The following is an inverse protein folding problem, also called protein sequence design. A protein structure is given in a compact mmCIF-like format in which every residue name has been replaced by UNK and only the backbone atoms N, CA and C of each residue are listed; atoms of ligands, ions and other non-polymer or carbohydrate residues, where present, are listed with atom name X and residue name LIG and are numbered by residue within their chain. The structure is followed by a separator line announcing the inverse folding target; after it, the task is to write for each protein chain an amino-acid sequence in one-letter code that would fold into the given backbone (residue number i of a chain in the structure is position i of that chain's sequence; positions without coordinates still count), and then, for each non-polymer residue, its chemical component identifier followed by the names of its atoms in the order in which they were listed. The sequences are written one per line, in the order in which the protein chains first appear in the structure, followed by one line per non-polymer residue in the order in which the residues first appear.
data_IF_660145196051
#
_entry.id   IF_660145196051
#
_cell.length_a   1.000
_cell.length_b   1.000
_cell.length_c   1.000
_cell.angle_alpha   90.00
_cell.angle_beta   90.00
_cell.angle_gamma   90.00
#
_symmetry.space_group_name_H-M   'P 1'
#
loop_
_entity.id
_entity.type
_entity.pdbx_description
1 polymer ?
#
# COMPACT_ATOMS: atom_id res chain seq x y z
N UNK A 1 -15.48 -18.73 18.34
CA UNK A 1 -15.16 -18.67 19.99
C UNK A 1 -17.27 -18.77 20.32
N UNK A 2 -17.56 -19.64 20.38
CA UNK A 2 -19.39 -19.99 20.45
C UNK A 2 -19.73 -19.39 21.77
N UNK A 3 -20.85 -18.16 21.68
CA UNK A 3 -21.50 -17.73 22.83
C UNK A 3 -21.82 -18.21 23.95
N UNK A 4 -21.41 -18.31 25.06
CA UNK A 4 -21.46 -18.63 26.36
C UNK A 4 -22.77 -18.15 27.44
N UNK A 5 -23.74 -17.19 26.76
CA UNK A 5 -24.44 -16.68 27.29
C UNK A 5 -25.97 -16.78 27.39
N UNK A 6 -26.39 -18.18 26.52
CA UNK A 6 -27.96 -18.80 27.06
C UNK A 6 -27.48 -19.81 27.87
N UNK A 7 -27.33 -20.17 28.89
CA UNK A 7 -27.79 -21.14 30.53
C UNK A 7 -29.04 -21.18 31.13
N UNK A 8 -29.94 -22.34 30.42
CA UNK A 8 -31.01 -21.88 31.29
C UNK A 8 -31.14 -22.31 32.47
N UNK A 9 -31.62 -22.18 33.84
CA UNK A 9 -31.62 -22.27 35.45
C UNK A 9 -31.79 -23.75 35.30
N UNK A 10 -32.08 -24.71 34.84
CA UNK A 10 -31.84 -26.25 35.16
C UNK A 10 -30.79 -26.70 35.69
N UNK A 11 -29.78 -25.89 35.33
CA UNK A 11 -28.07 -26.94 35.55
C UNK A 11 -27.71 -26.33 37.31
N UNK A 12 -28.72 -26.00 37.96
CA UNK A 12 -28.15 -25.86 39.42
C UNK A 12 -28.38 -26.71 40.60
N UNK A 13 -28.64 -27.96 40.14
CA UNK A 13 -28.65 -29.04 40.72
C UNK A 13 -27.81 -30.71 40.24
N UNK A 14 -26.51 -30.18 40.02
CA UNK A 14 -25.76 -31.14 39.61
C UNK A 14 -24.53 -31.09 40.44
N UNK A 15 -24.24 -32.14 41.70
CA UNK A 15 -23.39 -32.36 42.45
C UNK A 15 -21.76 -32.31 41.68
N UNK A 16 -20.86 -31.45 42.39
CA UNK A 16 -19.63 -31.32 41.81
C UNK A 16 -18.63 -32.32 41.61
N UNK A 17 -19.16 -33.74 41.75
CA UNK A 17 -18.40 -35.12 40.70
C UNK A 17 -18.94 -35.10 39.69
N UNK A 18 -20.24 -34.60 39.10
CA UNK A 18 -20.58 -34.34 37.41
C UNK A 18 -19.79 -33.59 36.61
N UNK A 19 -19.44 -32.12 37.16
CA UNK A 19 -18.68 -31.17 37.35
C UNK A 19 -17.57 -31.85 36.45
N UNK A 20 -16.55 -32.69 37.43
CA UNK A 20 -15.38 -33.51 37.22
C UNK A 20 -15.41 -34.10 35.87
N UNK A 21 -16.61 -35.01 36.08
CA UNK A 21 -16.68 -36.44 35.05
C UNK A 21 -16.99 -35.73 33.68
N UNK A 22 -17.92 -34.52 33.39
CA UNK A 22 -17.62 -33.87 32.52
C UNK A 22 -16.30 -33.15 31.99
N UNK A 23 -15.76 -32.39 32.72
CA UNK A 23 -14.56 -31.80 32.27
C UNK A 23 -13.09 -33.20 32.02
N UNK A 24 -13.37 -34.20 32.70
CA UNK A 24 -12.68 -35.47 32.08
C UNK A 24 -12.95 -36.30 31.03
N UNK A 25 -14.24 -35.74 30.63
CA UNK A 25 -14.69 -36.32 29.23
C UNK A 25 -14.61 -35.53 28.32
N UNK A 26 -14.53 -34.12 28.64
CA UNK A 26 -14.01 -32.95 27.65
C UNK A 26 -12.06 -33.19 27.29
N UNK A 27 -10.93 -33.15 28.38
CA UNK A 27 -9.81 -33.59 28.25
C UNK A 27 -9.66 -34.73 27.38
N UNK A 28 -10.36 -36.03 27.53
CA UNK A 28 -9.87 -37.01 26.83
C UNK A 28 -10.08 -36.98 25.32
N UNK A 29 -11.86 -36.63 25.21
CA UNK A 29 -11.72 -35.95 24.05
C UNK A 29 -10.70 -35.16 23.16
N UNK A 30 -10.21 -34.14 23.72
CA UNK A 30 -9.09 -33.38 23.06
C UNK A 30 -7.80 -34.13 22.52
N UNK A 31 -7.68 -35.34 23.81
CA UNK A 31 -6.41 -35.74 23.92
C UNK A 31 -6.59 -36.57 22.10
N UNK A 32 -7.45 -37.78 22.06
CA UNK A 32 -8.57 -38.17 20.43
C UNK A 32 -8.44 -37.82 19.39
N UNK A 33 -8.51 -36.16 19.25
CA UNK A 33 -8.14 -35.40 18.30
C UNK A 33 -7.19 -34.93 18.06
N UNK A 34 -6.12 -34.65 18.87
CA UNK A 34 -4.87 -34.50 19.14
C UNK A 34 -4.11 -35.69 18.68
N UNK A 35 -4.29 -36.72 18.78
CA UNK A 35 -3.83 -38.36 18.30
C UNK A 35 -3.99 -38.60 17.11
N UNK A 36 -5.28 -38.28 16.35
CA UNK A 36 -5.91 -39.07 14.86
C UNK A 36 -5.14 -37.56 13.55
N UNK A 37 -4.29 -36.40 14.13
CA UNK A 37 -3.57 -35.30 13.41
C UNK A 37 -2.17 -35.99 12.96
N UNK A 38 -1.61 -36.66 14.48
CA UNK A 38 -0.10 -36.93 13.96
C UNK A 38 0.32 -38.09 13.41
N UNK A 39 -0.80 -39.61 13.01
CA UNK A 39 -0.66 -40.69 12.24
C UNK A 39 -0.85 -40.79 10.87
N UNK A 40 -1.04 -39.73 10.45
CA UNK A 40 -1.16 -39.71 8.99
C UNK A 40 0.37 -39.87 8.43
N UNK A 41 1.14 -39.47 9.06
CA UNK A 41 2.43 -39.31 8.08
C UNK A 41 3.53 -39.77 8.05
N UNK A 42 3.32 -41.23 8.95
CA UNK A 42 4.43 -41.83 8.72
C UNK A 42 4.53 -43.48 8.60
N UNK A 43 3.84 -44.04 7.37
CA UNK A 43 3.79 -45.08 6.77
C UNK A 43 4.11 -45.09 5.38
N UNK A 44 5.41 -44.73 4.50
CA UNK A 44 5.99 -44.95 3.64
C UNK A 44 7.23 -44.25 2.90
N UNK A 45 8.28 -45.30 3.48
CA UNK A 45 9.06 -45.65 2.60
C UNK A 45 10.35 -46.47 3.42
N UNK A 46 10.13 -47.83 3.54
CA UNK A 46 11.65 -48.67 4.07
C UNK A 46 11.85 -49.45 2.39
N UNK A 47 13.35 -48.70 2.07
CA UNK A 47 14.12 -49.58 1.14
C UNK A 47 14.05 -48.56 -0.57
N UNK A 48 15.21 -47.55 0.04
CA UNK A 48 16.11 -47.48 -0.75
C UNK A 48 17.06 -46.89 -0.93
N UNK A 49 18.62 -47.19 -0.34
CA UNK A 49 20.04 -46.31 -0.38
C UNK A 49 20.32 -45.61 -2.01
N UNK A 50 19.49 -44.05 -1.54
CA UNK A 50 19.35 -43.01 -2.85
C UNK A 50 20.66 -42.70 -2.18
N UNK A 51 21.68 -41.96 -2.96
CA UNK A 51 22.77 -41.07 -2.45
C UNK A 51 22.40 -39.31 -1.82
N UNK A 52 22.70 -38.92 -0.99
CA UNK A 52 21.68 -37.45 -0.13
C UNK A 52 22.04 -36.80 -1.95
N UNK A 53 20.64 -36.09 -1.72
CA UNK A 53 20.66 -35.34 -2.98
C UNK A 53 21.61 -33.96 -2.95
N UNK A 54 22.31 -33.96 -3.89
CA UNK A 54 23.34 -33.01 -3.97
C UNK A 54 22.92 -31.88 -3.31
N UNK A 55 23.67 -31.11 -2.46
CA UNK A 55 23.15 -29.72 -1.23
C UNK A 55 22.21 -28.78 -2.81
N UNK A 56 21.35 -28.63 -2.74
CA UNK A 56 21.26 -27.62 -3.51
C UNK A 56 22.01 -26.50 -3.96
N UNK A 57 23.05 -25.59 -4.22
CA UNK A 57 24.06 -25.02 -4.16
C UNK A 57 22.94 -23.96 -3.51
N UNK A 58 23.55 -23.26 -2.37
CA UNK A 58 22.63 -22.19 -1.69
C UNK A 58 22.85 -21.02 -3.03
N UNK A 59 21.84 -20.59 -2.69
CA UNK A 59 21.47 -19.64 -4.02
C UNK A 59 21.99 -18.07 -3.38
N UNK A 60 22.71 -17.59 -4.17
CA UNK A 60 23.26 -16.37 -3.80
C UNK A 60 22.12 -15.44 -3.73
N UNK A 61 21.30 -15.39 -3.19
CA UNK A 61 19.74 -14.17 -2.81
C UNK A 61 20.62 -13.19 -2.90
N UNK A 62 20.33 -11.87 -3.61
CA UNK A 62 20.68 -10.64 -3.01
C UNK A 62 19.42 -10.07 -2.52
N UNK A 63 19.34 -9.16 -1.32
CA UNK A 63 18.18 -8.40 -1.57
C UNK A 63 18.40 -6.94 -1.26
N UNK A 64 17.91 -6.41 -1.87
CA UNK A 64 16.90 -4.43 -2.53
C UNK A 64 16.21 -4.58 -1.01
N UNK A 65 16.67 -3.58 0.01
CA UNK A 65 15.84 -2.82 0.87
C UNK A 65 15.81 -1.46 0.36
N UNK A 66 14.93 -0.94 0.54
CA UNK A 66 14.42 0.80 0.20
C UNK A 66 13.92 1.61 1.63
N UNK A 67 14.36 2.69 1.50
CA UNK A 67 13.25 3.99 2.39
C UNK A 67 12.89 5.08 1.67
N UNK A 68 12.23 6.25 1.99
CA UNK A 68 11.49 7.30 0.94
C UNK A 68 11.62 8.14 2.32
N UNK A 69 12.26 9.48 2.09
CA UNK A 69 12.03 10.33 2.70
C UNK A 69 10.72 10.81 3.78
N UNK A 70 10.70 11.07 5.07
CA UNK A 70 10.12 10.57 6.07
C UNK A 70 8.94 11.68 5.65
N UNK A 71 8.89 13.18 5.33
CA UNK A 71 7.45 13.93 4.94
C UNK A 71 6.96 13.21 3.91
N UNK A 72 7.55 12.42 2.70
CA UNK A 72 6.83 11.36 1.96
C UNK A 72 5.04 10.79 2.23
N UNK A 73 4.15 11.40 1.99
CA UNK A 73 2.86 10.25 2.12
C UNK A 73 2.76 9.17 1.67
N UNK A 74 1.71 8.08 2.05
CA UNK A 74 1.26 6.72 1.75
C UNK A 74 1.37 6.71 0.28
N UNK A 75 0.52 7.62 -0.51
CA UNK A 75 0.45 7.36 -1.70
C UNK A 75 1.78 7.55 -2.78
N UNK A 76 2.58 8.51 -2.48
CA UNK A 76 4.10 8.69 -2.97
C UNK A 76 4.99 7.50 -2.81
N UNK A 77 5.08 6.89 -1.36
CA UNK A 77 5.62 5.64 -1.35
C UNK A 77 4.97 4.79 -2.25
N UNK A 78 3.90 4.24 -2.09
CA UNK A 78 3.35 3.25 -3.38
C UNK A 78 3.82 3.66 -4.48
N UNK A 79 3.99 4.61 -5.07
CA UNK A 79 4.45 4.86 -6.34
C UNK A 79 6.09 4.86 -6.13
N UNK A 80 6.87 4.78 -5.22
CA UNK A 80 8.56 4.49 -4.74
C UNK A 80 8.45 3.31 -5.10
N UNK A 81 7.54 2.32 -4.50
CA UNK A 81 7.46 0.65 -4.94
C UNK A 81 7.51 0.41 -6.24
N UNK A 82 6.84 1.25 -7.44
CA UNK A 82 6.42 0.59 -8.48
C UNK A 82 8.59 1.02 -9.10
N UNK A 83 8.86 2.13 -8.27
CA UNK A 83 10.00 2.10 -9.19
C UNK A 83 10.81 1.58 -8.76
N UNK A 84 10.77 0.78 -7.28
CA UNK A 84 12.01 -0.05 -6.87
C UNK A 84 11.37 -1.72 -7.77
N UNK A 85 9.97 -2.14 -7.57
CA UNK A 85 9.83 -3.44 -8.38
C UNK A 85 10.67 -3.24 -9.93
N UNK A 86 10.48 -2.29 -10.42
CA UNK A 86 11.51 -1.99 -12.09
C UNK A 86 12.30 -2.30 -11.75
N UNK A 87 13.34 -1.59 -10.98
CA UNK A 87 14.77 -1.73 -10.74
C UNK A 87 14.83 -3.32 -10.58
N UNK A 88 14.07 -3.77 -9.14
CA UNK A 88 14.41 -5.57 -9.04
C UNK A 88 14.60 -6.27 -10.77
N UNK A 89 12.89 -6.23 -11.21
CA UNK A 89 12.84 -6.81 -12.47
C UNK A 89 14.25 -6.79 -13.33
N UNK A 90 14.79 -5.60 -13.42
CA UNK A 90 16.41 -5.36 -14.26
C UNK A 90 17.34 -6.12 -13.88
N UNK A 91 17.55 -5.93 -12.01
CA UNK A 91 18.47 -6.83 -11.26
C UNK A 91 18.18 -8.58 -11.70
N UNK A 92 17.28 -8.86 -11.78
CA UNK A 92 16.78 -10.26 -11.61
C UNK A 92 17.17 -11.08 -12.81
N UNK A 93 17.25 -10.41 -14.10
CA UNK A 93 18.09 -10.81 -15.38
C UNK A 93 19.51 -11.34 -15.07
N UNK A 94 20.30 -10.88 -14.26
CA UNK A 94 21.56 -11.29 -13.70
C UNK A 94 21.72 -12.08 -12.43
N UNK A 95 20.84 -12.53 -11.91
CA UNK A 95 21.09 -12.49 -10.42
C UNK A 95 19.66 -12.80 -9.94
N UNK A 96 19.61 -13.51 -8.56
CA UNK A 96 18.33 -13.95 -7.73
C UNK A 96 18.41 -12.74 -6.85
N UNK A 97 17.26 -11.79 -6.98
CA UNK A 97 17.31 -10.67 -6.03
C UNK A 97 15.73 -10.34 -5.94
N UNK A 98 15.52 -10.07 -4.55
CA UNK A 98 14.60 -10.20 -3.82
C UNK A 98 14.19 -9.00 -3.43
N UNK A 99 13.30 -8.00 -3.51
CA UNK A 99 12.97 -6.64 -3.10
C UNK A 99 12.01 -6.83 -1.31
N UNK A 100 12.62 -6.03 -0.13
CA UNK A 100 12.23 -6.54 0.87
C UNK A 100 11.08 -4.85 0.95
N UNK A 101 10.27 -5.47 1.89
CA UNK A 101 9.00 -4.02 1.45
C UNK A 101 9.59 -3.65 3.06
N UNK A 102 9.61 -2.20 2.90
CA UNK A 102 9.54 -1.22 4.00
C UNK A 102 8.25 -1.02 4.79
N UNK A 103 8.72 -1.55 6.04
CA UNK A 103 7.51 -1.38 7.12
C UNK A 103 6.46 0.15 7.14
N UNK A 104 5.47 0.02 6.87
CA UNK A 104 4.95 1.56 7.24
C UNK A 104 4.55 2.08 8.69
N UNK A 105 5.26 3.52 8.76
CA UNK A 105 4.40 3.78 10.06
C UNK A 105 5.21 5.19 10.06
N UNK A 106 4.57 5.79 10.98
CA UNK A 106 5.34 7.70 11.36
C UNK A 106 4.89 8.52 9.94
N UNK A 107 3.54 8.03 8.88
CA UNK A 107 3.51 9.15 7.92
C UNK A 107 3.32 10.36 8.36
N UNK A 108 3.10 11.22 7.34
CA UNK A 108 3.57 12.74 7.74
C UNK A 108 1.45 12.95 8.37
N UNK A 109 0.81 12.28 7.21
CA UNK A 109 -0.54 12.54 7.38
C UNK A 109 -1.65 11.18 8.05
N UNK A 110 -0.51 10.57 8.87
CA UNK A 110 -1.08 9.86 9.61
C UNK A 110 -1.03 10.26 11.16
N UNK A 111 -2.05 11.08 11.52
CA UNK A 111 -2.18 12.06 12.63
C UNK A 111 -3.29 11.34 13.95
N UNK A 112 -3.91 9.71 13.48
CA UNK A 112 -4.78 9.92 14.22
C UNK A 112 -4.31 9.44 16.13
N UNK A 113 -4.49 10.27 16.63
CA UNK A 113 -3.74 10.25 18.01
C UNK A 113 -4.41 8.27 18.86
N UNK A 114 -3.54 8.38 19.60
CA UNK A 114 -4.25 7.16 20.69
C UNK A 114 -3.95 5.57 19.84
N UNK A 115 -3.43 5.87 18.87
CA UNK A 115 -3.03 4.38 17.64
C UNK A 115 -1.71 4.54 17.43
N UNK A 116 -1.15 2.77 17.95
CA UNK A 116 0.36 2.56 17.34
C UNK A 116 0.01 2.49 15.94
N UNK A 117 0.93 3.21 15.21
CA UNK A 117 1.04 3.10 13.53
C UNK A 117 2.75 2.91 13.53
N UNK A 118 3.31 2.34 13.93
CA UNK A 118 4.79 1.92 13.46
C UNK A 118 5.18 0.31 13.15
N UNK A 119 5.81 -0.14 12.21
CA UNK A 119 6.29 -1.33 11.54
C UNK A 119 4.92 -1.92 11.24
N UNK A 120 4.28 -1.21 10.72
CA UNK A 120 3.06 -1.91 10.31
C UNK A 120 3.03 -2.85 9.09
N UNK A 121 3.20 -4.16 8.89
CA UNK A 121 3.62 -4.48 7.40
C UNK A 121 2.48 -4.48 6.04
N UNK A 122 3.50 -4.46 5.33
CA UNK A 122 2.34 -4.56 3.81
C UNK A 122 1.20 -5.52 3.86
N UNK A 123 1.45 -6.50 4.29
CA UNK A 123 -0.19 -7.28 4.58
C UNK A 123 -0.88 -7.27 4.93
N UNK A 124 -0.82 -5.44 5.90
CA UNK A 124 -1.86 -5.30 6.73
C UNK A 124 -2.80 -4.61 5.53
N UNK A 125 -2.14 -3.87 4.31
CA UNK A 125 -2.57 -3.27 3.23
C UNK A 125 -2.65 -3.43 1.52
N UNK A 126 -2.03 -5.00 1.65
CA UNK A 126 -2.21 -5.60 0.09
C UNK A 126 -1.67 -6.50 0.19
N UNK A 127 -2.07 -7.74 -0.56
CA UNK A 127 -2.40 -9.27 -0.75
C UNK A 127 -0.67 -9.04 -1.28
N UNK A 128 0.27 -9.59 -0.42
CA UNK A 128 1.74 -9.98 -0.31
C UNK A 128 1.64 -11.28 -1.89
N UNK A 129 0.57 -12.41 -1.46
CA UNK A 129 0.46 -12.98 -3.05
C UNK A 129 0.31 -12.68 -4.21
N UNK A 130 -0.60 -11.38 -4.37
CA UNK A 130 -0.09 -10.47 -5.38
C UNK A 130 0.73 -9.73 -6.02
N UNK A 131 1.41 -9.10 -4.59
CA UNK A 131 2.86 -8.58 -5.27
C UNK A 131 3.69 -9.22 -5.32
N UNK A 132 4.14 -10.65 -5.04
CA UNK A 132 4.94 -11.88 -5.65
C UNK A 132 4.44 -12.01 -7.28
N UNK A 133 3.60 -11.88 -6.99
CA UNK A 133 2.95 -12.92 -8.72
C UNK A 133 3.58 -11.63 -9.77
N UNK A 134 4.40 -10.59 -9.34
CA UNK A 134 5.20 -9.70 -10.04
C UNK A 134 6.55 -9.68 -10.01
N UNK A 135 7.06 -9.15 -9.19
CA UNK A 135 8.32 -9.72 -8.50
C UNK A 135 8.45 -10.21 -7.39
N UNK A 136 9.23 -10.80 -6.56
CA UNK A 136 9.55 -11.28 -5.59
C UNK A 136 10.02 -10.43 -4.58
N UNK A 137 9.06 -10.63 -3.33
CA UNK A 137 8.47 -9.61 -2.38
C UNK A 137 8.72 -10.37 -1.18
N UNK A 138 9.49 -9.99 0.25
CA UNK A 138 9.06 -10.41 1.05
C UNK A 138 8.93 -9.02 2.18
N UNK A 139 8.54 -9.50 3.68
CA UNK A 139 8.65 -8.74 4.40
C UNK A 139 10.20 -8.01 5.06
N UNK A 140 9.63 -6.96 6.42
CA UNK A 140 10.96 -6.95 6.59
C UNK A 140 11.40 -8.00 7.86
N UNK A 141 10.57 -8.24 8.11
CA UNK A 141 10.97 -9.58 9.72
C UNK A 141 10.90 -11.02 8.87
N UNK A 142 10.47 -10.94 7.64
CA UNK A 142 10.80 -12.08 6.72
C UNK A 142 12.65 -12.39 6.76
N UNK A 143 13.01 -11.00 6.22
CA UNK A 143 14.27 -10.83 5.83
C UNK A 143 15.43 -11.06 6.55
N UNK A 144 14.93 -10.10 8.05
CA UNK A 144 15.83 -10.70 9.00
C UNK A 144 16.04 -11.80 9.51
N UNK A 145 15.28 -12.99 9.28
CA UNK A 145 15.12 -14.17 9.67
C UNK A 145 15.90 -14.95 9.04
N UNK A 146 15.86 -14.34 7.41
CA UNK A 146 16.59 -15.27 6.05
C UNK A 146 17.60 -15.12 6.58
N UNK A 147 18.43 -13.38 6.57
CA UNK A 147 19.67 -12.87 6.36
C UNK A 147 20.04 -13.37 7.61
N UNK A 148 19.96 -13.71 8.73
CA UNK A 148 20.72 -13.72 9.80
C UNK A 148 20.74 -13.35 10.80
N UNK A 149 19.92 -11.80 10.57
CA UNK A 149 20.00 -11.03 11.48
C UNK A 149 19.34 -9.52 10.82
N UNK A 150 19.15 -8.33 11.78
CA UNK A 150 18.74 -7.06 11.03
C UNK A 150 20.13 -5.94 10.94
N UNK A 151 21.10 -6.75 9.82
CA UNK A 151 22.29 -5.95 9.18
C UNK A 151 21.90 -5.91 8.09
N UNK A 152 21.89 -4.62 7.54
CA UNK A 152 21.69 -4.13 6.09
C UNK A 152 23.47 -4.09 6.02
N UNK A 153 23.84 -4.62 5.03
CA UNK A 153 25.40 -4.37 4.53
C UNK A 153 25.67 -3.27 4.42
N UNK A 154 25.20 -2.37 3.23
CA UNK A 154 25.46 -1.23 2.17
C UNK A 154 24.04 -0.85 2.30
N UNK A 155 24.52 0.83 2.84
CA UNK A 155 23.29 2.09 3.02
C UNK A 155 23.36 2.85 1.81
N UNK A 156 23.08 2.79 0.42
CA UNK A 156 23.12 4.24 -0.25
C UNK A 156 21.95 5.19 -0.03
N UNK A 157 22.78 6.22 0.36
CA UNK A 157 21.60 7.14 0.65
C UNK A 157 21.55 8.40 -0.87
N UNK A 158 20.78 8.43 -1.38
CA UNK A 158 20.35 9.05 -2.92
C UNK A 158 20.09 10.21 -2.42
N UNK A 159 20.78 11.16 -3.59
CA UNK A 159 20.48 12.42 -3.76
C UNK A 159 20.95 13.01 -4.95
N UNK A 160 20.43 14.47 -5.22
CA UNK A 160 20.37 14.42 -6.26
C UNK A 160 21.59 15.12 -6.54
N UNK A 161 22.38 15.99 -7.75
CA UNK A 161 23.28 16.65 -7.83
C UNK A 161 23.19 18.50 -7.32
N UNK A 162 24.51 18.74 -6.79
CA UNK A 162 24.48 20.07 -6.39
C UNK A 162 24.61 21.29 -7.35
N UNK A 163 25.39 20.77 -8.06
CA UNK A 163 25.47 21.36 -9.51
C UNK A 163 23.88 21.68 -10.25
N UNK A 164 23.49 20.93 -9.96
CA UNK A 164 21.99 20.41 -11.00
C UNK A 164 22.06 20.01 -12.11
N UNK A 165 21.25 20.36 -13.57
CA UNK A 165 21.35 20.43 -14.73
C UNK A 165 22.68 20.88 -15.28
N UNK A 166 23.35 20.60 -15.82
CA UNK A 166 24.61 20.83 -16.58
C UNK A 166 24.00 21.65 -18.16
N UNK A 167 24.34 22.85 -18.27
CA UNK A 167 24.25 23.46 -19.66
C UNK A 167 22.38 23.12 -20.37
N UNK A 168 21.46 23.12 -18.72
CA UNK A 168 20.27 22.98 -19.12
C UNK A 168 19.46 21.38 -19.64
N UNK A 169 20.21 20.44 -20.13
CA UNK A 169 20.47 19.07 -20.91
C UNK A 169 20.32 18.02 -19.81
N UNK A 170 19.40 17.45 -20.07
CA UNK A 170 19.18 16.24 -19.01
C UNK A 170 19.71 14.90 -19.77
N UNK A 171 20.41 14.39 -18.88
CA UNK A 171 21.68 13.30 -18.86
C UNK A 171 21.14 12.32 -17.58
N UNK A 172 21.10 10.99 -17.95
CA UNK A 172 21.42 10.17 -16.95
C UNK A 172 22.49 9.60 -16.75
N UNK A 173 22.91 9.92 -15.32
CA UNK A 173 24.28 9.88 -14.43
C UNK A 173 23.93 9.44 -12.70
N UNK A 174 24.90 8.23 -12.38
CA UNK A 174 25.18 7.96 -10.87
C UNK A 174 26.74 8.09 -10.59
N UNK A 175 26.64 8.57 -9.62
CA UNK A 175 28.41 8.82 -8.93
C UNK A 175 28.27 8.53 -7.68
N UNK A 176 29.27 7.69 -6.68
CA UNK A 176 29.50 7.74 -5.33
C UNK A 176 29.82 9.25 -5.24
N UNK A 177 29.33 10.09 -4.56
CA UNK A 177 29.83 11.75 -4.35
C UNK A 177 29.90 11.40 -2.58
N UNK A 178 30.58 12.16 -1.83
CA UNK A 178 30.59 13.36 -0.77
C UNK A 178 28.80 13.29 -0.40
N UNK A 179 28.29 13.17 0.72
CA UNK A 179 26.70 13.39 1.77
C UNK A 179 26.68 15.21 1.02
N UNK A 180 25.96 15.56 0.70
CA UNK A 180 25.86 17.28 0.43
C UNK A 180 25.19 17.82 1.90
N UNK A 181 23.80 16.89 2.61
CA UNK A 181 23.56 16.42 3.95
C UNK A 181 23.79 16.03 4.76
N UNK A 182 23.63 16.42 6.14
CA UNK A 182 23.79 15.68 7.35
C UNK A 182 23.03 14.34 7.66
N UNK A 183 24.10 13.30 7.48
CA UNK A 183 23.38 11.98 7.45
C UNK A 183 22.45 11.67 8.44
N UNK A 184 21.22 10.88 8.02
CA UNK A 184 20.27 10.75 9.44
C UNK A 184 20.89 9.46 10.13
N UNK A 185 22.23 9.04 9.43
CA UNK A 185 22.92 7.77 10.51
C UNK A 185 23.80 8.19 11.26
N UNK A 186 24.13 7.76 12.65
CA UNK A 186 25.15 7.47 13.47
C UNK A 186 26.00 6.40 13.36
N UNK A 187 27.52 6.56 13.73
CA UNK A 187 28.07 5.34 14.00
C UNK A 187 27.89 5.07 15.77
N UNK A 188 27.61 3.83 16.06
CA UNK A 188 27.48 3.58 17.50
C UNK A 188 29.14 3.30 17.90
N UNK A 189 29.34 2.83 19.38
CA UNK A 189 30.73 2.38 20.05
C UNK A 189 31.39 1.22 19.00
N UNK A 190 30.53 0.54 18.84
CA UNK A 190 30.55 -0.95 17.90
C UNK A 190 31.03 -0.17 16.59
N UNK A 191 30.89 0.59 16.07
CA UNK A 191 31.13 0.90 14.28
C UNK A 191 29.93 0.94 13.93
N UNK A 192 28.95 0.18 13.94
CA UNK A 192 28.17 0.30 13.28
C UNK A 192 26.91 1.36 13.00
N UNK A 193 26.30 1.79 11.94
CA UNK A 193 25.52 2.91 11.58
C UNK A 193 24.24 2.19 11.95
N UNK A 194 23.60 3.82 13.03
CA UNK A 194 22.33 3.62 13.30
C UNK A 194 21.75 4.55 12.90
N UNK A 195 20.35 4.11 12.80
CA UNK A 195 18.97 5.12 11.84
C UNK A 195 17.79 4.90 12.68
N UNK A 196 16.89 5.37 11.82
CA UNK A 196 15.29 4.82 11.92
C UNK A 196 15.02 3.65 11.78
N UNK A 197 15.45 3.41 10.40
CA UNK A 197 14.94 1.75 10.07
C UNK A 197 13.86 1.73 10.52
N UNK A 198 12.88 2.20 10.16
CA UNK A 198 10.98 1.88 10.09
C UNK A 198 10.76 1.65 11.81
N UNK A 199 11.79 1.69 12.78
CA UNK A 199 11.26 1.84 13.86
C UNK A 199 12.09 0.72 14.55
N UNK A 200 13.07 0.14 13.84
CA UNK A 200 13.73 -1.26 14.33
C UNK A 200 14.57 -0.82 14.86
N UNK A 201 15.03 -0.74 16.24
CA UNK A 201 15.97 -0.41 16.87
C UNK A 201 17.07 -0.91 17.00
N UNK A 202 17.12 -2.21 16.58
CA UNK A 202 18.19 -3.42 16.78
C UNK A 202 19.01 -3.63 15.36
N UNK A 203 18.50 -3.07 14.38
CA UNK A 203 18.62 -2.92 12.60
C UNK A 203 20.30 -2.16 13.08
N UNK A 204 21.19 -2.58 11.83
CA UNK A 204 22.59 -1.92 11.79
C UNK A 204 22.72 -1.81 10.67
N UNK A 205 23.25 -0.71 10.06
CA UNK A 205 24.04 -0.12 8.66
C UNK A 205 25.33 -0.74 8.69
N UNK A 206 26.03 -1.52 8.26
CA UNK A 206 27.65 -1.66 8.34
C UNK A 206 28.14 -0.93 7.60
N UNK A 207 27.82 -0.19 6.26
CA UNK A 207 28.48 0.39 5.65
C UNK A 207 27.36 1.59 5.34
N UNK A 208 27.80 3.47 5.00
CA UNK A 208 26.95 4.22 4.43
C UNK A 208 27.45 4.93 3.48
N UNK A 209 27.22 4.88 2.48
CA UNK A 209 27.37 5.92 1.44
C UNK A 209 26.46 7.04 0.65
N UNK A 210 27.02 8.15 0.21
CA UNK A 210 25.74 8.68 -0.54
C UNK A 210 26.28 8.40 -1.92
N UNK A 211 25.08 8.51 -2.59
CA UNK A 211 24.95 8.45 -4.10
C UNK A 211 24.32 9.72 -4.59
N UNK A 212 24.91 10.26 -5.84
CA UNK A 212 24.28 11.60 -6.65
C UNK A 212 23.98 10.60 -7.71
N UNK A 213 22.53 10.85 -7.77
CA UNK A 213 21.61 10.00 -9.06
C UNK A 213 20.85 10.95 -9.56
N UNK A 214 20.80 10.99 -11.01
CA UNK A 214 19.88 11.49 -11.58
C UNK A 214 19.56 11.11 -13.04
N UNK A 215 18.07 10.12 -12.91
CA UNK A 215 17.59 9.51 -14.51
C UNK A 215 16.98 8.01 -13.32
N UNK A 216 16.09 7.09 -14.38
CA UNK A 216 15.43 6.01 -13.71
C UNK A 216 16.05 5.12 -13.10
N UNK A 217 15.34 4.54 -12.43
CA UNK A 217 15.68 3.42 -11.07
C UNK A 217 16.73 2.70 -12.00
N UNK A 218 16.50 2.12 -13.29
CA UNK A 218 17.43 1.28 -13.70
C UNK A 218 18.79 1.42 -14.01
N UNK A 219 18.98 2.80 -13.30
CA UNK A 219 20.01 3.66 -13.63
C UNK A 219 21.39 2.68 -12.63
N UNK A 220 20.80 2.63 -11.79
CA UNK A 220 21.41 1.69 -10.43
C UNK A 220 21.81 0.59 -10.71
N UNK A 221 21.18 -0.37 -11.64
CA UNK A 221 21.21 -1.69 -11.90
C UNK A 221 23.16 -2.05 -12.10
N UNK A 222 23.74 -1.08 -13.10
CA UNK A 222 25.10 -1.38 -13.30
C UNK A 222 26.25 -1.72 -11.91
N UNK A 223 25.98 -0.34 -11.12
CA UNK A 223 26.39 0.11 -10.16
C UNK A 223 25.90 -1.56 -8.96
N UNK A 224 25.08 -1.71 -8.77
CA UNK A 224 24.19 -2.68 -7.80
C UNK A 224 25.21 -4.27 -8.30
N UNK A 225 25.16 -4.21 -9.77
CA UNK A 225 25.87 -6.04 -10.28
C UNK A 225 26.98 -6.12 -9.91
N UNK A 226 28.09 -4.51 -10.04
CA UNK A 226 29.24 -4.78 -10.54
C UNK A 226 30.33 -4.12 -9.19
N UNK A 227 29.81 -3.07 -8.46
CA UNK A 227 30.57 -2.19 -8.07
C UNK A 227 30.47 -2.86 -6.48
N UNK A 228 29.09 -3.35 -6.25
CA UNK A 228 28.62 -3.43 -4.96
C UNK A 228 28.93 -5.23 -4.53
N UNK A 229 29.61 -5.88 -3.77
CA UNK A 229 29.35 -7.56 -3.83
C UNK A 229 28.24 -7.60 -2.20
N UNK A 230 27.69 -6.91 -1.62
CA UNK A 230 26.62 -6.27 -0.74
C UNK A 230 26.04 -8.06 -0.82
N UNK A 231 25.43 -8.80 0.25
CA UNK A 231 24.46 -9.39 0.27
C UNK A 231 22.92 -8.48 0.23
N UNK A 232 22.96 -7.34 0.93
CA UNK A 232 21.80 -6.69 1.45
C UNK A 232 21.93 -5.20 0.93
N UNK A 233 21.21 -4.45 0.15
CA UNK A 233 21.92 -3.02 -0.24
C UNK A 233 20.36 -2.24 0.19
N UNK A 234 20.37 -1.18 0.40
CA UNK A 234 19.41 -0.34 0.72
C UNK A 234 19.01 0.72 0.18
N UNK A 235 18.48 1.42 -0.76
CA UNK A 235 18.72 2.84 -0.95
C UNK A 235 17.87 3.51 0.02
N UNK A 236 18.25 4.18 0.54
CA UNK A 236 17.67 5.09 1.43
C UNK A 236 16.82 6.77 0.32
N UNK A 237 16.03 7.39 -0.07
CA UNK A 237 15.74 8.38 -0.37
C UNK A 237 15.28 7.96 -2.02
N UNK A 238 14.85 6.45 -2.07
CA UNK A 238 14.46 6.34 -3.49
C UNK A 238 13.73 7.02 -4.46
N UNK A 239 12.94 7.48 -3.28
CA UNK A 239 12.19 8.68 -4.54
C UNK A 239 12.92 9.81 -5.70
N UNK A 240 14.59 10.01 -4.91
CA UNK A 240 15.07 10.39 -6.27
C UNK A 240 15.49 9.67 -7.81
N UNK A 241 14.99 8.95 -7.86
CA UNK A 241 15.03 7.95 -9.04
C UNK A 241 13.53 8.00 -9.57
N UNK A 242 13.97 8.00 -11.02
CA UNK A 242 12.56 8.29 -11.85
C UNK A 242 11.76 6.68 -11.88
N UNK A 243 10.80 6.91 -12.65
CA UNK A 243 9.93 5.50 -13.14
C UNK A 243 11.00 5.48 -15.04
N UNK A 244 11.44 4.02 -14.95
CA UNK A 244 11.73 3.45 -15.89
C UNK A 244 10.93 3.34 -17.19
N UNK A 245 10.01 3.18 -17.31
CA UNK A 245 8.47 3.33 -18.95
C UNK A 245 7.38 3.60 -17.57
N UNK A 246 7.24 5.20 -17.49
CA UNK A 246 5.87 5.23 -16.80
C UNK A 246 4.75 4.98 -17.36
N UNK A 247 3.92 4.47 -17.03
CA UNK A 247 2.69 4.47 -17.95
C UNK A 247 2.56 3.38 -18.82
N UNK A 248 3.97 3.02 -18.98
CA UNK A 248 4.34 1.45 -20.22
C UNK A 248 3.51 0.19 -19.58
N UNK A 249 3.69 -1.03 -20.10
CA UNK A 249 3.41 -2.08 -19.86
C UNK A 249 3.83 -2.88 -17.84
N UNK A 250 5.46 -2.35 -17.99
CA UNK A 250 5.69 -2.87 -16.71
C UNK A 250 5.50 -2.13 -16.00
N UNK A 251 5.24 -0.28 -15.50
CA UNK A 251 4.49 0.07 -14.66
C UNK A 251 2.90 -0.57 -14.57
N UNK A 252 1.83 -0.64 -15.25
CA UNK A 252 0.69 -1.03 -15.01
C UNK A 252 0.70 -2.43 -14.63
N UNK A 253 1.63 -3.33 -14.92
CA UNK A 253 1.51 -4.84 -14.73
C UNK A 253 2.09 -4.78 -12.57
N UNK A 254 2.90 -3.78 -11.85
CA UNK A 254 3.49 -3.61 -11.26
C UNK A 254 2.30 -2.75 -10.47
N UNK A 255 1.98 -2.02 -10.50
CA UNK A 255 0.36 -1.67 -10.72
C UNK A 255 -0.70 -2.28 -10.43
N UNK A 256 -1.13 -3.10 -10.87
CA UNK A 256 -2.25 -4.07 -11.21
C UNK A 256 -1.80 -5.33 -9.81
N UNK A 257 -0.32 -5.45 -9.85
CA UNK A 257 0.09 -6.22 -8.85
C UNK A 257 -0.61 -5.56 -7.07
N UNK A 258 -0.14 -4.33 -7.10
CA UNK A 258 -0.71 -3.72 -5.58
C UNK A 258 -2.41 -3.62 -5.36
N UNK A 259 -2.86 -5.10 -5.17
CA UNK A 259 -4.12 -5.37 -4.94
C UNK A 259 -4.23 -5.45 -3.40
N UNK A 260 -5.30 -4.41 -3.20
CA UNK A 260 -5.57 -4.34 -1.65
C UNK A 260 -6.15 -5.41 -0.86
N UNK A 261 -5.45 -5.35 0.42
CA UNK A 261 -5.38 -6.31 1.03
C UNK A 261 -7.20 -6.55 1.72
N UNK A 262 -7.58 -8.00 1.51
CA UNK A 262 -9.05 -8.26 1.32
C UNK A 262 -9.57 -7.92 2.83
N UNK A 263 -9.91 -8.04 3.80
CA UNK A 263 -10.23 -7.67 4.37
C UNK A 263 -10.71 -5.95 4.82
N UNK A 264 -9.74 -5.37 3.92
CA UNK A 264 -10.18 -3.87 3.78
C UNK A 264 -11.53 -3.57 2.74
N UNK A 265 -10.97 -4.50 1.34
CA UNK A 265 -11.57 -4.34 0.24
C UNK A 265 -13.60 -4.71 0.74
N UNK A 266 -13.27 -6.03 1.73
CA UNK A 266 -14.56 -6.52 2.29
C UNK A 266 -15.47 -5.20 2.87
N UNK A 267 -14.50 -4.85 3.57
CA UNK A 267 -15.21 -3.23 4.95
C UNK A 267 -15.35 -2.53 3.96
N UNK A 268 -15.16 -1.85 2.69
CA UNK A 268 -15.36 -0.98 1.41
C UNK A 268 -16.96 -1.13 1.11
N UNK A 269 -17.16 -2.67 0.45
CA UNK A 269 -18.15 -3.66 -0.43
C UNK A 269 -19.04 -3.22 0.51
N UNK A 270 -19.01 -3.93 1.87
CA UNK A 270 -20.24 -3.88 2.66
C UNK A 270 -20.92 -2.47 3.20
N UNK A 271 -20.00 -1.29 3.36
CA UNK A 271 -20.17 0.32 3.38
C UNK A 271 -20.67 0.34 2.06
N UNK A 272 -20.60 0.14 0.83
CA UNK A 272 -21.24 0.77 -0.36
C UNK A 272 -22.58 -0.21 -0.73
N UNK A 273 -22.58 -1.24 -0.25
CA UNK A 273 -24.19 -2.14 -0.40
C UNK A 273 -24.87 -1.41 0.78
N UNK A 274 -24.19 -0.98 2.12
CA UNK A 274 -25.67 -0.45 2.90
C UNK A 274 -26.02 0.97 2.74
N UNK A 275 -24.90 2.02 2.39
CA UNK A 275 -25.19 2.78 2.31
C UNK A 275 -25.48 3.65 0.94
N UNK A 276 -24.96 3.06 -0.17
CA UNK A 276 -24.41 3.73 -1.41
C UNK A 276 -25.30 3.01 -2.33
N UNK A 277 -26.14 1.84 -2.26
CA UNK A 277 -26.53 0.76 -3.07
C UNK A 277 -25.67 0.37 -4.20
N UNK A 278 -24.99 -0.30 -4.04
CA UNK A 278 -23.99 -0.23 -4.91
C UNK A 278 -22.83 -1.39 -3.94
N UNK A 279 -23.02 -2.41 -5.46
CA UNK A 279 -22.42 -3.77 -5.45
C UNK A 279 -21.60 -4.30 -7.10
N UNK A 280 -20.60 -5.21 -6.80
CA UNK A 280 -19.86 -5.47 -7.89
C UNK A 280 -20.74 -6.12 -9.04
N UNK A 281 -21.49 -6.60 -8.93
CA UNK A 281 -22.47 -7.16 -10.26
C UNK A 281 -23.44 -6.17 -10.77
N UNK A 282 -23.96 -5.62 -9.63
CA UNK A 282 -25.14 -3.99 -10.09
C UNK A 282 -24.33 -3.24 -10.84
N UNK A 283 -23.43 -2.69 -10.32
CA UNK A 283 -22.18 -1.71 -10.82
C UNK A 283 -21.21 -2.16 -12.29
N UNK A 284 -21.18 -3.85 -12.43
CA UNK A 284 -20.12 -4.02 -13.39
C UNK A 284 -18.67 -3.58 -12.77
N UNK A 285 -18.42 -3.83 -11.94
CA UNK A 285 -16.82 -3.42 -11.46
C UNK A 285 -16.06 -4.89 -10.72
N UNK A 286 -16.80 -6.04 -11.17
CA UNK A 286 -16.15 -7.56 -10.40
C UNK A 286 -14.54 -7.52 -10.58
N UNK A 287 -14.70 -8.02 -9.18
CA UNK A 287 -12.44 -7.76 -8.71
C UNK A 287 -12.16 -8.69 -9.44
N UNK A 288 -10.83 -9.22 -10.03
CA UNK A 288 -10.28 -10.50 -9.35
C UNK A 288 -9.21 -10.45 -8.90
N UNK A 289 -9.05 -11.54 -8.06
CA UNK A 289 -7.42 -11.58 -7.17
C UNK A 289 -6.77 -11.66 -8.16
N UNK A 290 -6.96 -12.80 -9.33
CA UNK A 290 -5.79 -12.98 -9.86
C UNK A 290 -5.74 -11.37 -11.06
N UNK A 291 -4.94 -10.37 -10.51
CA UNK A 291 -4.86 -9.51 -11.58
C UNK A 291 -4.02 -9.88 -13.01
N UNK A 292 -3.41 -11.06 -12.82
CA UNK A 292 -2.81 -11.59 -14.37
C UNK A 292 -3.51 -11.89 -15.15
N UNK A 293 -5.30 -12.08 -14.61
CA UNK A 293 -6.24 -12.48 -15.85
C UNK A 293 -7.17 -11.34 -15.67
N UNK A 294 -7.09 -10.71 -14.86
CA UNK A 294 -8.05 -9.24 -15.47
C UNK A 294 -7.69 -8.26 -16.20
N UNK A 295 -8.56 -8.49 -17.29
CA UNK A 295 -8.27 -7.40 -18.36
C UNK A 295 -9.81 -6.61 -18.89
N UNK A 296 -9.85 -5.65 -18.23
CA UNK A 296 -10.78 -4.93 -18.62
C UNK A 296 -11.13 -4.07 -19.99
N UNK A 297 -12.44 -4.24 -20.13
CA UNK A 297 -12.90 -3.43 -21.91
C UNK A 297 -12.86 -1.99 -21.17
N UNK A 298 -12.08 -0.92 -21.72
CA UNK A 298 -12.58 0.42 -20.88
C UNK A 298 -14.35 0.94 -21.49
N UNK A 299 -14.90 1.20 -20.37
CA UNK A 299 -16.12 1.89 -20.52
C UNK A 299 -17.17 0.74 -20.36
N UNK A 300 -16.59 -0.65 -19.60
CA UNK A 300 -17.02 -1.61 -19.10
C UNK A 300 -18.14 -1.35 -17.91
N UNK A 301 -17.51 -1.07 -17.57
CA UNK A 301 -17.76 -0.77 -15.75
C UNK A 301 -18.95 0.72 -15.61
N UNK A 302 -19.94 -0.16 -15.01
CA UNK A 302 -21.14 1.28 -15.07
C UNK A 302 -20.93 1.82 -13.53
N UNK A 303 -20.56 1.34 -12.22
CA UNK A 303 -20.03 1.92 -11.02
C UNK A 303 -21.65 2.14 -10.67
N UNK A 304 -21.63 2.22 -9.17
CA UNK A 304 -22.74 2.84 -8.08
C UNK A 304 -23.61 4.09 -8.87
N UNK A 305 -24.48 3.85 -8.43
CA UNK A 305 -25.43 5.09 -7.86
C UNK A 305 -24.84 6.36 -7.33
N UNK A 306 -23.63 6.87 -7.30
CA UNK A 306 -23.30 7.71 -6.58
C UNK A 306 -22.13 8.59 -7.01
N UNK A 307 -22.17 9.63 -6.75
CA UNK A 307 -20.75 10.61 -6.59
C UNK A 307 -19.90 10.10 -5.78
N UNK A 308 -18.50 9.93 -6.03
CA UNK A 308 -17.05 9.78 -5.53
C UNK A 308 -16.62 10.99 -5.50
N UNK A 309 -16.16 11.88 -4.42
CA UNK A 309 -15.38 12.79 -4.52
C UNK A 309 -14.15 12.62 -3.38
N UNK A 310 -12.96 13.28 -3.89
CA UNK A 310 -11.73 13.44 -2.74
C UNK A 310 -11.44 14.52 -2.83
N UNK A 311 -11.66 15.17 -1.57
CA UNK A 311 -11.63 17.15 -1.63
C UNK A 311 -10.32 16.67 -0.20
N UNK A 312 -9.50 17.09 -0.82
CA UNK A 312 -7.98 17.45 -0.07
C UNK A 312 -8.06 18.87 0.22
N UNK A 313 -8.10 19.09 1.72
CA UNK A 313 -7.72 20.42 2.57
C UNK A 313 -6.38 20.59 2.93
N UNK A 314 -6.00 20.25 4.17
CA UNK A 314 -5.26 20.86 5.28
C UNK A 314 -3.79 21.98 4.73
N UNK A 315 -2.79 21.13 4.06
CA UNK A 315 -1.83 22.00 3.85
C UNK A 315 -2.45 21.99 2.06
N UNK A 316 -3.06 21.43 1.32
CA UNK A 316 -3.38 22.04 -0.21
C UNK A 316 -4.02 23.19 0.24
N UNK A 317 -4.74 23.85 0.93
CA UNK A 317 -5.44 25.07 1.34
C UNK A 317 -4.35 26.20 1.14
N UNK A 318 -2.92 25.85 1.73
CA UNK A 318 -1.83 26.72 1.85
C UNK A 318 -1.14 26.64 0.27
N UNK A 319 -0.65 25.75 0.04
CA UNK A 319 0.46 25.10 -0.66
C UNK A 319 -0.46 24.89 -2.21
N UNK A 320 -1.54 25.13 -2.39
CA UNK A 320 -2.33 24.98 -3.67
C UNK A 320 -3.66 25.73 -3.80
N UNK A 321 -2.72 26.81 -3.23
CA UNK A 321 -4.35 27.86 -3.12
C UNK A 321 -5.79 27.93 -4.08
N UNK A 322 -5.12 28.10 -5.51
CA UNK A 322 -4.83 28.40 -6.80
C UNK A 322 -6.10 27.16 -7.01
N UNK A 323 -5.80 26.32 -7.03
CA UNK A 323 -6.03 25.20 -8.08
C UNK A 323 -7.37 24.18 -6.94
N UNK A 324 -7.50 25.15 -5.38
CA UNK A 324 -8.46 23.83 -4.34
C UNK A 324 -9.32 24.96 -4.54
N UNK A 325 -10.53 24.47 -4.66
CA UNK A 325 -11.86 25.49 -4.39
C UNK A 325 -12.16 25.46 -3.19
N UNK A 326 -12.57 26.61 -2.67
CA UNK A 326 -13.47 26.48 -1.25
C UNK A 326 -14.71 25.86 -0.96
N UNK A 327 -14.92 25.43 -0.03
CA UNK A 327 -15.70 24.59 0.48
C UNK A 327 -17.37 24.90 -0.38
N UNK A 328 -17.62 25.79 -0.76
CA UNK A 328 -19.08 26.78 -1.04
C UNK A 328 -18.67 26.26 -3.00
N UNK A 329 -17.87 26.17 -3.24
CA UNK A 329 -17.21 26.38 -4.57
C UNK A 329 -17.27 24.60 -4.89
N UNK A 330 -16.72 24.27 -3.99
CA UNK A 330 -16.82 22.45 -3.86
C UNK A 330 -17.64 21.83 -4.03
N UNK A 331 -18.84 22.18 -3.18
CA UNK A 331 -20.07 21.81 -2.89
C UNK A 331 -21.52 22.28 -4.13
N UNK A 332 -20.91 23.58 -4.60
CA UNK A 332 -21.87 23.88 -5.86
C UNK A 332 -21.23 23.05 -7.35
N UNK A 333 -19.91 22.51 -7.28
CA UNK A 333 -19.42 21.61 -8.40
C UNK A 333 -20.13 19.80 -7.84
N UNK A 334 -20.10 19.93 -7.06
CA UNK A 334 -20.94 18.64 -6.52
C UNK A 334 -22.39 18.15 -6.86
N UNK A 335 -23.26 19.27 -6.18
CA UNK A 335 -24.37 19.08 -7.19
C UNK A 335 -24.62 19.28 -8.15
N UNK A 336 -23.93 20.22 -8.63
CA UNK A 336 -24.24 20.78 -10.55
C UNK A 336 -24.12 19.08 -11.25
N UNK A 337 -22.66 18.18 -10.29
CA UNK A 337 -21.97 16.83 -11.07
C UNK A 337 -23.65 15.94 -10.74
N UNK A 338 -23.57 15.72 -9.51
CA UNK A 338 -24.82 14.81 -8.51
C UNK A 338 -26.40 15.42 -10.04
N UNK A 339 -26.84 16.05 -10.29
CA UNK A 339 -27.99 16.72 -11.27
C UNK A 339 -27.72 16.24 -12.53
N UNK A 340 -26.37 16.51 -13.08
CA UNK A 340 -26.03 15.86 -14.87
C UNK A 340 -25.82 14.59 -14.92
N UNK A 341 -25.48 13.52 -13.54
CA UNK A 341 -25.63 12.79 -13.87
C UNK A 341 -27.00 12.01 -13.17
N UNK A 342 -27.70 12.12 -12.58
CA UNK A 342 -28.93 12.17 -11.95
C UNK A 342 -28.95 11.10 -10.88
N UNK A 343 -27.90 11.61 -9.73
CA UNK A 343 -27.28 10.91 -8.39
C UNK A 343 -28.00 11.48 -7.21
N UNK A 344 -28.70 11.06 -6.83
CA UNK A 344 -28.94 11.32 -5.08
C UNK A 344 -28.05 11.37 -4.07
N UNK A 345 -27.02 10.28 -4.02
CA UNK A 345 -25.76 10.10 -3.00
C UNK A 345 -24.41 10.49 -3.68
N UNK A 346 -23.86 11.18 -2.85
CA UNK A 346 -22.19 11.30 -3.23
C UNK A 346 -21.43 10.84 -1.58
N UNK A 347 -20.75 10.33 -2.11
CA UNK A 347 -19.33 9.80 -1.21
C UNK A 347 -18.29 10.55 -1.03
N UNK A 348 -17.58 11.60 0.30
CA UNK A 348 -16.78 11.98 0.26
C UNK A 348 -15.45 11.88 0.95
N UNK A 349 -14.16 11.38 0.83
CA UNK A 349 -13.38 11.48 1.25
C UNK A 349 -12.83 12.77 1.08
N UNK A 350 -12.30 12.90 2.77
CA UNK A 350 -11.48 14.36 2.75
C UNK A 350 -10.81 13.99 4.18
N UNK A 351 -9.61 15.01 3.86
CA UNK A 351 -8.58 14.96 5.43
C UNK A 351 -9.56 16.62 5.98
N UNK A 352 -10.62 17.10 5.66
CA UNK A 352 -10.57 18.36 6.15
C UNK A 352 -10.74 18.19 7.70
N UNK A 353 -10.42 19.31 8.62
CA UNK A 353 -10.39 19.19 9.71
C UNK A 353 -12.25 19.60 10.37
N UNK A 354 -12.21 19.67 12.12
CA UNK A 354 -13.94 19.32 12.24
C UNK A 354 -14.94 20.55 11.91
N UNK A 355 -14.11 21.38 11.81
CA UNK A 355 -15.04 22.84 11.33
C UNK A 355 -15.54 22.83 10.04
N UNK A 356 -14.74 22.85 9.08
CA UNK A 356 -14.92 22.63 7.95
C UNK A 356 -15.54 21.27 7.20
N UNK A 357 -15.86 20.13 8.39
CA UNK A 357 -16.48 19.14 8.52
C UNK A 357 -17.75 19.36 8.31
N UNK A 358 -17.79 20.26 9.85
CA UNK A 358 -19.01 20.18 10.39
C UNK A 358 -20.12 21.58 8.76
N UNK A 359 -19.18 22.16 8.52
CA UNK A 359 -19.52 23.14 7.63
C UNK A 359 -20.06 22.06 6.29
N UNK A 360 -19.19 21.68 5.87
CA UNK A 360 -19.63 20.41 4.76
C UNK A 360 -20.58 20.16 4.92
N UNK A 361 -21.24 18.86 6.51
CA UNK A 361 -21.93 18.17 6.25
C UNK A 361 -23.48 19.05 6.41
N UNK A 362 -23.24 20.29 6.65
CA UNK A 362 -24.24 21.52 6.90
C UNK A 362 -24.89 21.76 5.44
N UNK A 363 -23.97 21.86 4.36
CA UNK A 363 -23.98 22.48 3.00
C UNK A 363 -24.83 21.16 1.93
N UNK A 364 -24.17 20.01 3.07
CA UNK A 364 -24.38 19.08 1.33
C UNK A 364 -24.76 17.88 2.30
N UNK A 365 -25.86 17.74 2.98
CA UNK A 365 -26.34 17.02 3.77
C UNK A 365 -26.50 15.09 3.26
N UNK A 366 -26.72 15.08 2.30
CA UNK A 366 -26.39 13.83 1.18
C UNK A 366 -25.61 13.55 0.95
N UNK A 367 -24.12 13.91 2.11
CA UNK A 367 -22.94 13.12 1.88
C UNK A 367 -22.87 12.00 2.69
N UNK A 368 -22.20 11.15 2.10
CA UNK A 368 -22.16 9.65 3.32
C UNK A 368 -20.25 10.14 3.15
N UNK A 369 -19.99 9.43 4.56
CA UNK A 369 -18.22 9.23 5.14
C UNK A 369 -18.05 7.59 5.32
N UNK A 370 -16.91 7.09 5.50
CA UNK A 370 -16.68 6.03 6.05
C UNK A 370 -16.18 6.96 7.28
N UNK A 371 -16.69 6.67 8.33
CA UNK A 371 -16.16 7.02 9.95
C UNK A 371 -16.01 5.71 10.68
N UNK A 372 -14.79 5.27 10.60
CA UNK A 372 -14.46 3.88 11.39
C UNK A 372 -14.62 4.63 13.13
N UNK A 373 -15.16 3.29 14.04
CA UNK A 373 -15.39 3.76 15.46
C UNK A 373 -13.61 3.51 15.95
N UNK A 374 -13.58 3.80 17.15
CA UNK A 374 -12.11 3.82 17.50
C UNK A 374 -11.56 2.65 17.36
N UNK A 375 -12.37 1.28 17.87
CA UNK A 375 -11.99 -0.13 17.63
C UNK A 375 -11.18 -0.56 16.13
N UNK A 376 -12.38 0.11 15.09
CA UNK A 376 -12.09 -0.33 13.97
C UNK A 376 -10.62 0.40 13.46
N UNK A 377 -10.95 1.89 14.23
CA UNK A 377 -9.57 2.84 13.69
C UNK A 377 -8.24 2.48 14.05
N UNK A 378 -7.88 1.44 15.39
CA UNK A 378 -6.79 1.02 15.69
C UNK A 378 -6.63 -0.54 14.47
N UNK A 379 -7.45 -1.21 14.49
CA UNK A 379 -7.47 -2.08 13.67
C UNK A 379 -6.77 -2.12 12.43
N UNK A 380 -7.70 -0.61 11.48
CA UNK A 380 -7.27 0.04 10.16
C UNK A 380 -6.24 0.76 9.90
N UNK A 381 -5.56 1.34 10.81
CA UNK A 381 -4.86 2.05 10.75
C UNK A 381 -5.26 3.18 9.90
N UNK A 382 -4.72 4.56 9.75
CA UNK A 382 -5.03 5.44 9.21
C UNK A 382 -4.54 4.78 7.41
N UNK A 383 -3.89 3.97 7.18
CA UNK A 383 -3.29 3.72 5.91
C UNK A 383 -4.80 2.77 5.57
N UNK A 384 -5.28 1.35 5.77
CA UNK A 384 -6.25 1.09 5.91
C UNK A 384 -7.72 1.83 5.75
N UNK A 385 -7.92 2.98 6.40
CA UNK A 385 -8.99 3.80 6.35
C UNK A 385 -8.77 4.62 4.97
N UNK A 386 -7.52 5.03 4.58
CA UNK A 386 -7.38 5.93 3.34
C UNK A 386 -7.78 4.82 2.03
N UNK A 387 -7.27 3.15 2.34
CA UNK A 387 -7.68 2.42 1.22
C UNK A 387 -9.07 1.88 1.16
N UNK A 388 -9.96 2.34 2.13
CA UNK A 388 -11.11 2.22 2.34
C UNK A 388 -12.11 3.21 1.31
N UNK A 389 -11.41 4.32 1.93
CA UNK A 389 -12.15 5.58 1.20
C UNK A 389 -11.81 5.64 -0.61
N UNK A 390 -10.63 5.26 -0.81
CA UNK A 390 -10.07 4.99 -2.14
C UNK A 390 -10.71 3.94 -2.72
N UNK A 391 -11.14 2.49 -2.26
CA UNK A 391 -11.95 1.31 -2.86
C UNK A 391 -13.49 2.10 -3.06
N UNK A 392 -13.92 2.83 -2.28
CA UNK A 392 -15.60 3.24 -2.19
C UNK A 392 -15.12 4.48 -3.06
N UNK A 393 -14.59 5.19 -3.47
CA UNK A 393 -14.51 5.87 -4.39
C UNK A 393 -14.30 5.65 -5.96
N UNK A 394 -13.34 4.60 -5.76
CA UNK A 394 -13.03 3.66 -7.40
C UNK A 394 -14.82 3.19 -8.03
N UNK A 395 -15.43 2.66 -6.93
CA UNK A 395 -16.85 1.67 -7.27
C UNK A 395 -17.61 3.32 -7.73
N UNK A 396 -17.72 4.53 -7.48
CA UNK A 396 -18.56 5.79 -7.90
C UNK A 396 -19.04 5.55 -9.72
N UNK A 397 -20.26 5.91 -10.10
CA UNK A 397 -20.86 6.41 -11.02
C UNK A 397 -19.78 7.23 -11.81
N UNK A 398 -19.39 8.34 -10.97
CA UNK A 398 -18.48 8.76 -11.77
C UNK A 398 -17.71 9.79 -10.58
N UNK A 399 -16.15 10.12 -10.33
CA UNK A 399 -15.38 10.26 -9.74
C UNK A 399 -14.87 12.25 -10.20
N UNK A 400 -14.50 12.63 -9.24
CA UNK A 400 -13.74 14.25 -8.82
C UNK A 400 -13.00 14.12 -8.06
N UNK A 401 -11.62 14.23 -8.44
CA UNK A 401 -10.91 14.73 -7.03
C UNK A 401 -10.20 15.64 -7.08
N UNK A 402 -8.97 16.34 -5.66
CA UNK A 402 -7.75 17.52 -5.72
C UNK A 402 -6.54 17.40 -6.89
N UNK A 403 -6.93 18.35 -7.56
CA UNK A 403 -5.77 18.94 -8.22
C UNK A 403 -4.47 18.05 -7.58
N UNK A 404 -3.31 17.71 -8.19
CA UNK A 404 -1.93 17.41 -7.98
C UNK A 404 -2.07 15.98 -6.79
N UNK A 405 -2.98 16.01 -6.39
CA UNK A 405 -2.94 14.91 -5.41
C UNK A 405 -2.81 13.36 -5.56
N UNK A 406 -1.71 12.85 -5.22
CA UNK A 406 -1.89 11.53 -5.29
C UNK A 406 -2.74 10.55 -4.81
N UNK A 407 -3.17 10.81 -3.93
CA UNK A 407 -4.51 10.19 -3.76
C UNK A 407 -5.82 9.94 -4.76
N UNK A 408 -5.90 11.22 -5.15
CA UNK A 408 -6.53 11.06 -6.40
C UNK A 408 -5.96 10.20 -8.03
N UNK A 409 -4.76 10.21 -7.88
CA UNK A 409 -4.25 9.77 -8.68
C UNK A 409 -4.12 8.33 -8.46
N UNK A 410 -4.34 7.49 -7.23
CA UNK A 410 -4.82 6.27 -7.29
C UNK A 410 -5.82 5.77 -7.56
N UNK A 411 -6.47 6.49 -7.07
CA UNK A 411 -8.45 6.15 -7.69
C UNK A 411 -8.17 6.00 -8.90
N UNK A 412 -7.50 7.19 -10.20
CA UNK A 412 -7.93 7.10 -11.38
C UNK A 412 -7.25 5.89 -11.92
N UNK A 413 -6.06 5.38 -11.27
CA UNK A 413 -5.51 4.22 -11.69
C UNK A 413 -6.32 3.24 -11.40
N UNK A 414 -6.97 3.08 -10.67
CA UNK A 414 -7.84 1.65 -9.77
C UNK A 414 -8.89 1.25 -10.65
N UNK A 415 -9.64 3.11 -11.23
CA UNK A 415 -10.57 2.66 -12.19
C UNK A 415 -10.46 2.70 -13.69
N UNK A 416 -8.58 3.17 -13.80
CA UNK A 416 -8.28 2.62 -15.25
C UNK A 416 -8.49 1.17 -15.24
N UNK A 417 -7.83 0.17 -14.34
CA UNK A 417 -7.60 -1.09 -13.87
C UNK A 417 -8.96 -1.73 -14.01
N UNK A 418 -10.40 -0.85 -13.96
CA UNK A 418 -11.62 -1.62 -13.36
C UNK A 418 -12.52 -1.23 -14.92
N UNK A 419 -11.65 -0.91 -15.78
CA UNK A 419 -12.17 -0.36 -17.10
C UNK A 419 -13.59 0.93 -17.08
N UNK A 420 -13.47 1.44 -15.92
CA UNK A 420 -14.15 3.23 -16.01
C UNK A 420 -14.22 3.72 -17.23
N UNK A 421 -14.52 4.36 -18.26
CA UNK A 421 -14.95 5.49 -19.05
C UNK A 421 -13.81 6.75 -18.79
N UNK A 422 -12.72 7.34 -18.99
CA UNK A 422 -11.94 7.92 -19.18
C UNK A 422 -12.84 9.58 -18.40
N UNK A 423 -14.11 9.88 -19.05
CA UNK A 423 -14.76 10.49 -18.81
C UNK A 423 -15.32 10.92 -17.47
N UNK A 424 -15.37 9.50 -16.72
CA UNK A 424 -16.11 9.69 -15.70
C UNK A 424 -14.91 9.15 -14.49
N UNK A 425 -13.27 9.08 -15.00
CA UNK A 425 -12.66 8.51 -14.32
C UNK A 425 -11.79 10.23 -13.65
N UNK A 426 -11.13 10.69 -15.07
CA UNK A 426 -10.30 11.84 -14.52
C UNK A 426 -10.97 13.36 -15.12
N UNK A 427 -11.13 13.20 -13.51
CA UNK A 427 -11.70 15.20 -13.12
C UNK A 427 -11.21 15.42 -12.09
N UNK A 428 -10.95 16.51 -12.34
CA UNK A 428 -10.70 17.15 -10.61
C UNK A 428 -11.51 18.76 -10.64
N UNK A 429 -11.56 19.34 -9.45
CA UNK A 429 -11.71 20.60 -8.84
C UNK A 429 -10.90 21.55 -9.68
N UNK A 430 -11.55 22.97 -10.38
CA UNK A 430 -11.01 23.91 -10.44
C UNK A 430 -10.91 24.24 -8.88
N UNK A 431 -10.53 25.79 -9.02
CA UNK A 431 -10.17 26.67 -7.80
C UNK A 431 -11.38 27.68 -8.28
N UNK A 432 -11.77 28.24 -7.25
CA UNK A 432 -12.99 29.24 -7.12
C UNK A 432 -12.29 30.50 -8.57
N UNK A 433 -11.46 30.97 -8.93
CA UNK A 433 -11.00 31.91 -9.90
C UNK A 433 -10.94 30.98 -10.88
N UNK A 434 -11.22 30.35 -11.62
CA UNK A 434 -11.45 29.00 -12.68
C UNK A 434 -12.39 28.77 -12.89
N UNK A 435 -13.05 29.19 -14.22
CA UNK A 435 -14.53 28.84 -15.27
C UNK A 435 -14.33 27.38 -15.46
N UNK A 436 -13.21 26.88 -16.12
CA UNK A 436 -12.44 25.64 -16.39
C UNK A 436 -11.49 25.48 -16.47
N UNK A 437 -10.85 24.17 -16.01
CA UNK A 437 -9.40 24.15 -15.69
C UNK A 437 -8.71 22.97 -16.35
N UNK A 438 -7.92 22.94 -16.80
CA UNK A 438 -7.06 21.37 -17.40
C UNK A 438 -7.57 20.32 -16.76
N UNK A 439 -8.11 19.22 -17.02
CA UNK A 439 -8.30 18.27 -16.20
C UNK A 439 -7.02 17.43 -16.30
N UNK A 440 -6.67 16.57 -15.38
CA UNK A 440 -5.77 15.16 -15.70
C UNK A 440 -6.34 14.29 -17.07
N UNK A 441 -4.83 14.46 -17.42
CA UNK A 441 -4.60 13.68 -19.02
C UNK A 441 -4.72 11.75 -18.60
N UNK A 442 -5.72 11.30 -19.17
CA UNK A 442 -5.76 10.06 -19.14
C UNK A 442 -4.80 9.37 -19.36
N UNK A 443 -4.25 8.30 -18.43
CA UNK A 443 -3.18 6.96 -18.66
C UNK A 443 -3.71 6.06 -18.64
N UNK A 444 -3.56 5.85 -19.66
CA UNK A 444 -4.45 4.60 -20.95
C UNK A 444 -3.73 3.48 -20.59
N UNK A 445 -3.94 2.23 -19.63
CA UNK A 445 -3.07 1.05 -19.08
C UNK A 445 -2.62 0.25 -20.52
N UNK A 446 -1.49 -0.66 -20.84
CA UNK A 446 -1.07 -1.32 -21.30
C UNK A 446 -1.35 -2.77 -20.55
N UNK A 447 -1.37 -3.64 -21.35
CA UNK A 447 -1.60 -5.37 -20.88
C UNK A 447 -0.43 -5.83 -21.45
#
# INVERSE_FOLDING_TARGET
MADCRKLHPALLLLSPWHFIIILLVCLLTLRTVAADVLTEDAAFSAGQSANPPATAAARDIRYLLYDVNPPEGFNLRRDVYIRMASLVKTLRKHGDWVLVLPPWGRLYHWQSPDIHQVRIPWGEFFSLTSLQANVPVIEYEEFIAESGGPFVEQVLVLQNYAEGWTDGQWEEKVDERPCIERLMYSKDKQGYYRGWFWGYEETRGLNVTCLSAQGHASILAPLLLHNYTATSVMLDRAETVLHDHYAGKDYWDTRRSMVFAKHLRIIGDEFRAKYLNSTDENDRTVYSEDWTRMKNKLGSAKGGPYLGVHLRRKDFIWGHREDVPSLKGAVKKIRNLMKKHKLDKVFVATDANEDELEELKRMLPEMVRFEPTGEDLELLKDGGVAIIDQWICVHARYFIGTSLSTFSFRIHEEREILGFDPKTTYNRFCGDSEKECEQPTHWKIVY
#
